data_IF_477716025756
#
_entry.id   IF_477716025756
#
_cell.length_a   1.000
_cell.length_b   1.000
_cell.length_c   1.000
_cell.angle_alpha   90.00
_cell.angle_beta   90.00
_cell.angle_gamma   90.00
#
_symmetry.space_group_name_H-M   'P 1'
#
loop_
_entity.id
_entity.type
_entity.pdbx_description
1 polymer ?
#
# COMPACT_ATOMS: atom_id res chain seq x y z
N UNK A 1 6.11 4.27 -79.72
CA UNK A 1 5.18 3.12 -78.81
C UNK A 1 4.83 3.51 -77.53
N UNK A 2 5.34 4.35 -76.59
CA UNK A 2 5.52 4.40 -75.45
C UNK A 2 4.47 5.38 -75.29
N UNK A 3 3.84 6.42 -75.77
CA UNK A 3 2.85 7.60 -75.29
C UNK A 3 1.57 6.31 -75.51
N UNK A 4 0.92 5.64 -75.95
CA UNK A 4 -0.39 4.99 -76.03
C UNK A 4 -0.37 3.91 -75.13
N UNK A 5 0.95 3.52 -74.36
CA UNK A 5 0.74 2.36 -72.91
C UNK A 5 0.38 3.34 -71.75
N UNK A 6 0.55 4.41 -71.59
CA UNK A 6 0.32 5.13 -70.43
C UNK A 6 -0.92 5.94 -69.91
N UNK A 7 -0.93 5.93 -71.73
CA UNK A 7 -2.82 6.41 -71.62
C UNK A 7 -4.18 5.21 -71.34
N UNK A 8 -3.65 4.05 -71.83
CA UNK A 8 -4.35 2.95 -71.04
C UNK A 8 -4.42 3.07 -69.38
N UNK A 9 -3.02 3.11 -68.41
CA UNK A 9 -2.92 2.47 -67.41
C UNK A 9 -3.53 3.71 -66.78
N UNK A 10 -3.52 4.72 -67.31
CA UNK A 10 -4.10 6.26 -66.45
C UNK A 10 -6.04 5.84 -66.24
N UNK A 11 -6.57 5.70 -67.25
CA UNK A 11 -7.47 5.35 -67.82
C UNK A 11 -7.97 3.78 -66.70
N UNK A 12 -7.13 3.02 -66.70
CA UNK A 12 -7.69 1.84 -65.76
C UNK A 12 -7.71 2.35 -64.26
N UNK A 13 -6.97 3.23 -64.04
CA UNK A 13 -6.35 3.72 -62.74
C UNK A 13 -8.05 4.70 -62.31
N UNK A 14 -8.04 5.30 -63.30
CA UNK A 14 -9.68 6.22 -63.38
C UNK A 14 -11.27 5.28 -62.91
N UNK A 15 -11.05 4.02 -63.50
CA UNK A 15 -12.06 3.07 -63.28
C UNK A 15 -12.11 2.24 -62.07
N UNK A 16 -10.65 1.97 -61.72
CA UNK A 16 -10.90 1.30 -60.29
C UNK A 16 -11.21 2.06 -58.94
N UNK A 17 -10.95 3.38 -59.31
CA UNK A 17 -11.41 4.48 -58.26
C UNK A 17 -12.76 4.96 -58.03
N UNK A 18 -13.81 4.44 -59.17
CA UNK A 18 -15.00 4.67 -59.32
C UNK A 18 -15.98 2.96 -59.17
N UNK A 19 -15.32 2.46 -58.77
CA UNK A 19 -16.09 1.19 -58.05
C UNK A 19 -15.94 0.78 -56.77
N UNK A 20 -15.47 2.03 -56.00
CA UNK A 20 -15.67 1.21 -54.34
C UNK A 20 -16.91 1.63 -54.23
N UNK A 21 -17.84 0.66 -53.41
CA UNK A 21 -18.85 0.98 -53.11
C UNK A 21 -18.99 2.16 -51.85
N UNK A 22 -19.48 3.23 -52.23
CA UNK A 22 -19.70 3.73 -51.00
C UNK A 22 -20.25 3.42 -50.05
N UNK A 23 -19.04 3.05 -48.84
CA UNK A 23 -19.35 2.18 -47.49
C UNK A 23 -19.93 3.61 -47.10
N UNK A 24 -21.13 3.47 -46.45
CA UNK A 24 -21.84 4.56 -45.36
C UNK A 24 -20.83 4.82 -44.30
N UNK A 25 -20.20 5.88 -44.16
CA UNK A 25 -19.95 6.69 -43.95
C UNK A 25 -20.36 6.68 -42.08
N UNK A 26 -20.53 5.88 -41.79
CA UNK A 26 -21.66 5.49 -40.14
C UNK A 26 -20.84 6.52 -39.49
N UNK A 27 -21.08 7.86 -39.63
CA UNK A 27 -20.50 8.45 -38.46
C UNK A 27 -20.63 7.51 -37.37
N UNK A 28 -19.54 7.37 -36.57
CA UNK A 28 -19.37 6.64 -35.52
C UNK A 28 -19.43 7.89 -34.88
N UNK A 29 -20.86 8.51 -34.23
CA UNK A 29 -20.92 9.20 -32.98
C UNK A 29 -20.19 8.19 -31.91
N UNK A 30 -19.11 8.71 -31.44
CA UNK A 30 -18.37 7.91 -30.16
C UNK A 30 -18.89 8.27 -29.24
N UNK A 31 -20.09 7.80 -28.90
CA UNK A 31 -21.17 7.36 -27.80
C UNK A 31 -19.81 7.51 -26.91
N UNK A 32 -19.32 8.74 -26.22
CA UNK A 32 -18.48 8.94 -25.13
C UNK A 32 -18.64 8.05 -24.15
N UNK A 33 -18.18 7.03 -24.50
CA UNK A 33 -18.25 5.81 -22.92
C UNK A 33 -17.63 6.47 -22.19
N UNK A 34 -18.77 7.16 -21.10
CA UNK A 34 -18.52 7.77 -20.18
C UNK A 34 -18.04 6.36 -19.17
N UNK A 35 -16.57 6.41 -19.20
CA UNK A 35 -15.81 6.11 -18.19
C UNK A 35 -16.47 6.02 -16.62
N UNK A 36 -17.43 5.01 -16.34
CA UNK A 36 -17.95 4.64 -15.36
C UNK A 36 -17.04 4.15 -14.31
N UNK A 37 -15.52 4.64 -14.21
CA UNK A 37 -14.72 4.98 -13.00
C UNK A 37 -15.06 5.31 -12.13
N UNK A 38 -16.06 6.32 -11.60
CA UNK A 38 -15.95 6.91 -10.26
C UNK A 38 -17.39 6.41 -9.68
N UNK A 39 -18.08 5.17 -10.40
CA UNK A 39 -19.21 4.81 -9.26
C UNK A 39 -18.50 3.36 -9.26
N UNK A 40 -17.22 3.02 -9.41
CA UNK A 40 -17.07 1.77 -8.90
C UNK A 40 -16.16 2.29 -7.66
N UNK A 41 -15.44 3.14 -7.12
CA UNK A 41 -14.93 3.37 -5.93
C UNK A 41 -16.18 3.78 -5.25
N UNK A 42 -16.75 3.83 -4.86
CA UNK A 42 -17.80 4.19 -3.95
C UNK A 42 -18.37 3.07 -3.32
N UNK A 43 -18.61 1.70 -3.72
CA UNK A 43 -19.13 0.74 -3.29
C UNK A 43 -18.00 -0.22 -2.60
N UNK A 44 -16.24 0.12 -2.84
CA UNK A 44 -15.26 -0.73 -2.22
C UNK A 44 -15.38 -0.44 -0.91
N UNK A 45 -16.15 -1.25 0.42
CA UNK A 45 -16.23 -0.95 1.88
C UNK A 45 -14.80 -0.57 2.42
N UNK A 46 -14.30 0.08 3.24
CA UNK A 46 -13.43 0.28 3.56
C UNK A 46 -13.38 -0.79 5.04
N UNK A 47 -12.17 -1.24 5.34
CA UNK A 47 -11.89 -2.51 6.20
C UNK A 47 -11.76 -2.06 7.31
N UNK A 48 -13.45 -2.14 8.37
CA UNK A 48 -12.65 -1.50 9.85
C UNK A 48 -11.70 -2.29 10.69
N UNK A 49 -11.22 -2.95 10.39
CA UNK A 49 -9.84 -3.30 11.10
C UNK A 49 -8.62 -2.62 10.73
N UNK A 50 -8.77 -1.76 9.16
CA UNK A 50 -7.45 -1.07 9.44
C UNK A 50 -8.13 0.75 9.35
N UNK A 51 -8.69 1.01 9.94
CA UNK A 51 -9.31 2.43 9.95
C UNK A 51 -8.19 2.87 10.65
N UNK A 52 -7.82 3.73 10.42
CA UNK A 52 -6.95 4.98 11.16
C UNK A 52 -7.54 5.32 12.42
N UNK A 53 -6.76 4.70 13.64
CA UNK A 53 -6.88 5.29 14.87
C UNK A 53 -6.01 5.48 15.43
N UNK A 54 -6.33 6.35 16.81
CA UNK A 54 -5.01 6.68 17.60
C UNK A 54 -4.35 5.62 18.37
N UNK A 55 -4.64 4.77 18.83
CA UNK A 55 -4.42 3.35 19.04
C UNK A 55 -2.82 3.29 18.05
N UNK A 56 -3.26 2.67 16.66
CA UNK A 56 -2.62 2.50 15.58
C UNK A 56 -1.98 3.32 15.62
N UNK A 57 -1.51 4.77 15.80
CA UNK A 57 -0.44 5.42 16.09
C UNK A 57 0.60 5.28 17.05
N UNK A 58 -0.39 5.12 17.92
CA UNK A 58 0.64 4.85 19.32
C UNK A 58 1.67 3.16 19.22
N UNK A 59 1.31 2.31 18.77
CA UNK A 59 1.42 1.15 18.26
C UNK A 59 2.75 1.47 17.20
N UNK A 60 2.78 2.39 16.38
CA UNK A 60 3.46 2.36 15.27
C UNK A 60 4.82 3.28 15.83
N UNK A 61 4.11 4.28 16.69
CA UNK A 61 5.81 4.85 17.58
C UNK A 61 6.05 4.36 18.52
N UNK A 62 5.58 3.08 19.21
CA UNK A 62 5.84 2.14 19.98
C UNK A 62 6.99 1.36 19.52
N UNK A 63 7.02 0.90 17.90
CA UNK A 63 8.11 0.05 17.52
C UNK A 63 9.26 1.33 16.97
N UNK A 64 8.90 2.14 16.64
CA UNK A 64 9.79 3.34 16.15
C UNK A 64 10.91 3.40 17.82
N UNK A 65 9.97 3.96 19.12
CA UNK A 65 10.78 3.88 19.83
C UNK A 65 11.13 2.65 20.58
N UNK A 66 11.14 1.58 20.37
CA UNK A 66 11.49 0.28 20.91
C UNK A 66 12.97 -0.21 19.95
N UNK A 67 13.28 0.75 18.74
CA UNK A 67 14.22 0.34 17.93
C UNK A 67 15.08 1.41 18.08
N UNK A 68 14.83 2.42 18.47
CA UNK A 68 14.78 3.71 18.78
C UNK A 68 15.76 4.33 17.86
N UNK A 69 14.75 5.09 16.99
CA UNK A 69 15.16 5.22 15.27
C UNK A 69 14.45 7.07 15.41
N UNK A 70 15.76 7.60 14.75
CA UNK A 70 15.46 8.84 14.68
C UNK A 70 14.34 9.43 14.24
N UNK A 71 13.61 10.25 14.02
CA UNK A 71 12.68 10.86 13.38
C UNK A 71 13.26 12.08 12.63
N UNK A 72 13.57 11.99 11.47
CA UNK A 72 14.46 12.89 10.52
C UNK A 72 14.22 14.26 10.79
N UNK A 73 14.57 14.94 10.58
CA UNK A 73 14.51 16.43 10.81
C UNK A 73 14.41 17.53 9.75
N UNK A 74 15.53 16.90 8.72
CA UNK A 74 15.64 17.57 7.70
C UNK A 74 16.53 16.84 6.65
N UNK A 75 16.57 17.13 5.23
CA UNK A 75 17.13 16.89 4.38
C UNK A 75 18.75 16.55 4.27
N UNK A 76 19.81 17.29 4.95
CA UNK A 76 20.76 16.90 5.58
C UNK A 76 20.77 15.73 6.66
N UNK A 77 20.13 15.48 7.39
CA UNK A 77 19.98 14.02 8.06
C UNK A 77 20.06 13.16 7.52
N UNK A 78 18.77 13.49 6.02
CA UNK A 78 18.55 12.66 5.40
C UNK A 78 19.40 12.05 4.29
N UNK A 79 20.65 12.85 4.33
CA UNK A 79 21.05 12.67 3.12
C UNK A 79 22.38 11.71 3.90
N UNK A 80 22.38 12.08 5.45
CA UNK A 80 23.71 11.53 5.60
C UNK A 80 23.10 9.82 6.45
N UNK A 81 21.67 9.55 6.69
CA UNK A 81 21.79 8.25 6.70
C UNK A 81 21.25 7.43 5.25
N UNK A 82 21.38 8.22 4.18
CA UNK A 82 21.68 7.15 3.48
C UNK A 82 22.73 7.25 2.36
N UNK A 83 23.57 7.57 3.30
CA UNK A 83 24.99 7.93 2.82
C UNK A 83 25.59 6.49 3.61
N UNK A 84 25.16 6.16 5.40
CA UNK A 84 25.64 5.53 5.84
C UNK A 84 24.72 3.77 5.73
N UNK A 85 24.28 3.75 4.59
CA UNK A 85 23.16 2.94 4.30
C UNK A 85 22.18 2.20 4.95
N UNK A 86 21.53 3.39 6.45
CA UNK A 86 20.91 3.14 7.18
C UNK A 86 19.33 3.46 6.26
N UNK A 87 19.42 4.02 5.62
CA UNK A 87 17.98 4.24 4.41
C UNK A 87 18.68 3.61 2.82
N UNK A 88 17.94 2.45 2.82
CA UNK A 88 18.24 1.65 1.03
C UNK A 88 17.46 2.73 -0.23
N UNK A 89 17.45 2.52 -0.99
CA UNK A 89 16.76 3.09 -1.93
C UNK A 89 15.78 1.78 -2.40
N UNK A 90 14.57 2.34 -2.50
CA UNK A 90 13.41 2.19 -3.18
C UNK A 90 13.50 1.80 -4.88
N UNK A 91 13.50 0.76 -5.22
CA UNK A 91 13.60 1.01 -6.83
C UNK A 91 11.98 0.49 -7.68
N UNK A 92 11.98 0.65 -8.57
CA UNK A 92 11.15 0.93 -9.49
C UNK A 92 11.68 -0.47 -10.24
N UNK A 93 10.55 -0.90 -10.86
CA UNK A 93 11.03 -2.42 -11.65
C UNK A 93 9.47 -3.21 -12.28
N UNK A 94 9.24 -4.03 -12.92
CA UNK A 94 8.02 -4.78 -13.29
C UNK A 94 6.97 -4.96 -12.69
N UNK A 95 7.04 -4.68 -11.29
CA UNK A 95 6.21 -5.07 -10.17
C UNK A 95 6.17 -3.77 -9.61
N UNK A 96 6.64 -2.89 -8.79
CA UNK A 96 6.26 -1.60 -8.65
C UNK A 96 6.76 -0.04 -9.25
N UNK A 97 6.31 0.45 -8.91
CA UNK A 97 6.28 2.16 -9.44
C UNK A 97 5.96 2.86 -8.72
N UNK A 98 6.42 4.37 -9.36
CA UNK A 98 5.90 5.47 -8.23
C UNK A 98 5.45 6.53 -8.58
N UNK A 99 4.37 6.90 -7.66
CA UNK A 99 3.26 8.21 -8.21
C UNK A 99 4.67 9.32 -8.20
N UNK A 100 4.50 9.95 -9.91
CA UNK A 100 5.07 10.63 -10.40
C UNK A 100 5.51 11.70 -9.30
N UNK A 101 4.24 12.45 -8.63
CA UNK A 101 5.24 13.33 -7.39
C UNK A 101 5.47 13.01 -6.85
N UNK A 102 5.98 11.95 -6.27
CA UNK A 102 6.95 11.30 -5.68
C UNK A 102 8.30 11.56 -5.72
N UNK A 103 8.90 12.77 -4.97
CA UNK A 103 10.35 13.33 -4.69
C UNK A 103 10.84 12.18 -4.74
N UNK A 104 12.30 11.56 -5.86
CA UNK A 104 12.90 11.05 -5.76
C UNK A 104 13.59 10.93 -4.84
N UNK A 105 14.30 12.05 -4.22
CA UNK A 105 15.10 11.97 -3.01
C UNK A 105 14.30 11.11 -1.10
N UNK A 106 13.12 11.10 -1.49
CA UNK A 106 12.38 10.34 -1.06
C UNK A 106 11.82 8.79 -1.17
N UNK A 107 12.14 8.71 -1.91
CA UNK A 107 12.08 6.86 -2.57
C UNK A 107 13.12 6.40 -1.58
N UNK A 108 13.46 6.10 -0.35
CA UNK A 108 13.99 5.63 0.47
C UNK A 108 13.35 5.15 1.94
N UNK A 109 13.71 3.75 2.37
CA UNK A 109 13.16 3.36 3.45
C UNK A 109 14.36 2.40 4.40
N UNK A 110 13.74 1.96 5.43
CA UNK A 110 14.55 0.59 6.13
C UNK A 110 14.34 -0.26 5.23
N UNK A 111 15.82 -0.87 5.36
CA UNK A 111 16.13 -1.93 4.65
C UNK A 111 15.11 -3.04 4.70
N UNK A 112 14.31 -3.62 5.94
CA UNK A 112 13.41 -4.65 5.87
C UNK A 112 12.20 -4.15 5.30
N UNK A 113 11.73 -2.39 5.14
CA UNK A 113 10.49 -2.00 4.49
C UNK A 113 10.46 -2.76 3.21
N UNK A 114 12.06 -2.30 2.61
CA UNK A 114 12.11 -2.84 1.10
C UNK A 114 11.78 -3.86 0.83
N UNK A 115 12.47 -5.02 1.49
CA UNK A 115 12.43 -6.30 1.43
C UNK A 115 10.80 -6.83 1.25
N UNK A 116 9.78 -6.12 2.31
CA UNK A 116 8.61 -6.07 2.32
C UNK A 116 7.64 -5.81 1.49
N UNK A 117 8.20 -4.63 0.70
CA UNK A 117 7.80 -4.13 -0.55
C UNK A 117 8.52 -5.07 -1.76
N UNK A 118 9.16 -5.15 -1.91
CA UNK A 118 9.56 -6.35 -3.09
C UNK A 118 8.62 -7.80 -3.08
N UNK A 119 8.57 -8.32 -1.40
CA UNK A 119 7.85 -9.31 -1.33
C UNK A 119 5.90 -9.17 -1.85
N UNK A 120 5.83 -8.19 -1.60
CA UNK A 120 4.52 -7.96 -1.81
C UNK A 120 3.88 -7.58 -2.98
N UNK A 121 5.19 -6.79 -3.86
CA UNK A 121 5.12 -6.10 -4.74
C UNK A 121 4.93 -7.22 -5.89
N UNK A 122 6.00 -8.14 -5.87
CA UNK A 122 5.80 -9.42 -6.33
C UNK A 122 4.65 -10.55 -6.59
N UNK A 123 4.10 -10.48 -5.07
CA UNK A 123 2.75 -11.54 -5.01
C UNK A 123 1.80 -10.49 -5.52
N UNK A 124 1.31 -9.53 -6.03
CA UNK A 124 0.53 -8.75 -6.59
C UNK A 124 0.64 -8.62 -7.87
N UNK A 125 2.01 -9.08 -8.37
CA UNK A 125 2.32 -8.70 -9.77
C UNK A 125 1.77 -10.23 -10.25
N UNK A 126 2.65 -11.24 -9.75
CA UNK A 126 1.72 -12.63 -10.05
C UNK A 126 0.84 -13.03 -10.07
N UNK A 127 -0.26 -12.05 -9.44
CA UNK A 127 -1.60 -12.50 -9.12
C UNK A 127 -2.24 -11.66 -10.13
N UNK A 128 -1.34 -10.55 -10.96
CA UNK A 128 -2.64 -9.36 -11.31
C UNK A 128 -2.18 -9.03 -12.35
N UNK A 129 -0.49 -9.54 -12.64
CA UNK A 129 0.15 -8.58 -13.21
C UNK A 129 0.00 -7.53 -13.99
N UNK A 130 -0.17 -6.44 -12.98
CA UNK A 130 -0.34 -5.11 -12.61
C UNK A 130 1.11 -4.71 -11.43
N UNK A 131 1.39 -3.13 -11.56
CA UNK A 131 2.04 -2.92 -9.95
C UNK A 131 1.31 -2.29 -9.37
N UNK A 132 2.62 -2.50 -8.18
CA UNK A 132 1.63 -1.42 -6.95
C UNK A 132 2.72 0.02 -7.22
N UNK A 133 1.70 0.48 -6.89
CA UNK A 133 2.48 2.21 -6.98
C UNK A 133 2.49 2.60 -5.39
N UNK A 134 3.82 3.16 -5.09
CA UNK A 134 4.50 3.69 -3.60
C UNK A 134 4.16 5.47 -3.95
N UNK A 135 3.07 5.80 -3.15
CA UNK A 135 2.51 7.38 -3.19
C UNK A 135 3.41 7.66 -2.28
N UNK A 136 3.94 7.40 -1.07
CA UNK A 136 4.79 8.26 -0.25
C UNK A 136 5.49 7.21 0.29
N UNK A 137 6.90 7.52 1.03
CA UNK A 137 7.90 6.33 1.76
C UNK A 137 8.88 7.83 2.85
N UNK A 138 10.07 7.85 2.88
CA UNK A 138 10.41 8.59 3.91
C UNK A 138 10.50 10.24 3.97
N UNK A 139 9.90 10.57 4.90
CA UNK A 139 9.13 12.04 5.05
C UNK A 139 10.79 12.62 6.12
N UNK A 140 10.86 13.74 6.28
CA UNK A 140 11.51 15.06 7.00
C UNK A 140 10.21 15.53 8.07
N UNK A 141 10.98 15.70 9.07
CA UNK A 141 9.71 17.27 10.17
C UNK A 141 9.41 18.17 9.24
N UNK A 142 10.41 18.77 8.39
CA UNK A 142 10.24 20.02 8.11
C UNK A 142 9.06 19.71 6.74
N UNK A 143 9.06 18.37 5.89
CA UNK A 143 8.24 17.99 5.26
C UNK A 143 7.08 17.63 5.68
N UNK A 144 6.90 17.18 6.75
CA UNK A 144 5.66 16.59 7.50
C UNK A 144 4.94 17.90 8.22
N UNK A 145 5.55 18.50 8.31
CA UNK A 145 5.01 20.26 9.06
C UNK A 145 4.32 20.82 7.94
N UNK A 146 5.08 20.78 6.82
CA UNK A 146 4.43 21.35 5.51
C UNK A 146 3.54 20.92 4.88
N UNK A 147 2.87 19.19 5.13
CA UNK A 147 2.24 18.56 4.56
C UNK A 147 1.41 18.99 5.80
N UNK A 148 0.89 19.00 6.87
CA UNK A 148 0.48 18.77 7.96
C UNK A 148 -0.81 21.08 7.94
N UNK A 149 0.12 21.69 7.17
CA UNK A 149 -0.48 23.12 6.59
C UNK A 149 -1.60 22.89 5.81
N UNK A 150 -1.39 21.69 4.74
CA UNK A 150 -2.43 21.58 4.05
C UNK A 150 -3.35 20.70 4.24
N UNK A 151 -3.19 19.86 5.12
CA UNK A 151 -4.00 18.36 5.25
C UNK A 151 -3.89 18.22 6.65
N UNK A 152 -5.05 18.76 7.46
CA UNK A 152 -5.12 18.56 8.75
C UNK A 152 -5.18 17.40 9.47
N UNK A 153 -5.37 15.99 8.79
CA UNK A 153 -5.68 15.01 9.20
C UNK A 153 -3.75 14.33 8.75
N UNK A 154 -3.30 14.99 8.49
CA UNK A 154 -2.18 14.32 8.78
C UNK A 154 -1.54 13.82 9.98
N UNK A 155 -0.54 13.17 10.53
CA UNK A 155 -0.31 12.56 11.69
C UNK A 155 0.57 13.83 12.01
N UNK A 156 0.84 14.21 13.59
CA UNK A 156 1.81 15.33 13.96
C UNK A 156 3.28 14.81 13.28
N UNK A 157 4.15 15.95 13.55
CA UNK A 157 5.83 15.93 13.01
C UNK A 157 6.72 15.61 14.56
N UNK A 158 5.51 15.62 15.60
CA UNK A 158 6.18 15.01 17.35
C UNK A 158 5.45 14.84 17.85
N UNK A 159 5.77 14.03 18.71
CA UNK A 159 5.13 13.29 20.08
C UNK A 159 4.76 12.10 19.63
N UNK A 160 3.30 11.39 21.01
CA UNK A 160 3.34 9.95 20.95
C UNK A 160 2.91 9.28 19.44
N UNK A 161 2.36 10.71 19.00
CA UNK A 161 1.38 9.75 17.57
C UNK A 161 2.06 10.88 16.37
N UNK A 162 3.11 11.04 16.56
CA UNK A 162 4.09 11.89 15.17
C UNK A 162 3.72 10.33 14.47
N UNK A 163 3.94 11.16 13.02
CA UNK A 163 3.81 10.44 11.85
C UNK A 163 5.03 9.02 11.38
N UNK A 164 5.10 7.73 11.28
CA UNK A 164 5.99 6.81 11.39
C UNK A 164 6.67 7.25 10.45
N UNK A 165 6.40 7.65 8.88
CA UNK A 165 7.17 8.08 7.94
C UNK A 165 8.46 8.88 7.74
N UNK A 166 8.35 9.34 9.71
CA UNK A 166 9.98 10.31 10.34
C UNK A 166 10.84 8.91 10.36
N UNK A 167 10.54 7.72 10.60
CA UNK A 167 11.64 6.75 11.17
C UNK A 167 12.21 5.89 9.80
N UNK A 168 11.59 6.05 8.16
CA UNK A 168 11.82 5.71 6.73
C UNK A 168 11.55 4.00 6.99
N UNK A 169 10.39 3.96 7.87
CA UNK A 169 10.11 2.39 8.13
C UNK A 169 8.50 2.12 7.83
N UNK A 170 7.87 3.55 6.67
CA UNK A 170 6.04 3.20 6.67
C UNK A 170 5.94 3.81 4.85
N UNK A 171 5.38 3.11 4.25
CA UNK A 171 4.70 3.91 2.70
C UNK A 171 3.65 3.79 2.59
N UNK A 172 3.11 4.88 2.07
CA UNK A 172 1.68 4.89 1.43
C UNK A 172 1.79 4.23 0.32
N UNK A 173 0.46 2.42 -0.20
CA UNK A 173 0.60 1.87 -1.16
C UNK A 173 -0.96 2.75 -2.08
N UNK A 174 -0.83 2.59 -2.99
CA UNK A 174 -2.02 3.13 -3.98
C UNK A 174 -3.11 2.45 -3.98
N UNK A 175 -4.12 2.87 -3.25
CA UNK A 175 -5.49 1.79 -3.34
C UNK A 175 -6.29 2.40 -4.32
N UNK A 176 -6.17 3.99 -4.49
CA UNK A 176 -7.56 4.46 -6.17
C UNK A 176 -6.96 3.41 -7.46
N UNK A 177 -8.03 2.90 -7.95
CA UNK A 177 -7.84 2.44 -9.32
C UNK A 177 -7.78 0.54 -9.02
N UNK A 178 -7.85 0.02 -7.69
CA UNK A 178 -7.69 -0.90 -7.46
C UNK A 178 -9.08 -2.02 -7.62
N UNK A 179 -9.24 -3.07 -8.27
CA UNK A 179 -10.55 -3.78 -8.25
C UNK A 179 -10.56 -4.25 -6.87
N UNK A 180 -12.15 -4.66 -6.33
CA UNK A 180 -12.40 -5.50 -5.55
C UNK A 180 -11.18 -6.61 -5.35
N UNK A 181 -11.14 -7.48 -6.12
CA UNK A 181 -10.29 -8.27 -5.92
C UNK A 181 -8.54 -8.16 -5.60
N UNK A 182 -8.20 -7.04 -6.07
CA UNK A 182 -7.29 -6.48 -6.15
C UNK A 182 -7.10 -5.81 -4.58
N UNK A 183 -8.00 -5.41 -3.84
CA UNK A 183 -8.15 -5.05 -2.95
C UNK A 183 -8.22 -6.10 -1.37
N UNK A 184 -9.20 -7.08 -1.95
CA UNK A 184 -9.40 -8.55 -0.85
C UNK A 184 -7.39 -8.70 -0.62
N UNK A 185 -6.85 -8.65 -1.90
CA UNK A 185 -5.71 -9.10 -2.13
C UNK A 185 -4.95 -8.64 -0.31
N UNK A 186 -4.77 -7.37 -0.97
CA UNK A 186 -4.27 -6.53 -0.25
C UNK A 186 -4.50 -6.54 1.16
N UNK A 187 -6.08 -6.71 1.71
CA UNK A 187 -6.29 -6.52 2.83
C UNK A 187 -5.98 -7.93 3.67
N UNK A 188 -6.02 -9.09 2.87
CA UNK A 188 -6.04 -10.29 3.46
C UNK A 188 -4.33 -10.46 3.20
N UNK A 189 -3.11 -9.91 2.67
CA UNK A 189 -2.14 -10.03 2.68
C UNK A 189 -1.28 -9.32 4.47
N UNK A 190 -2.11 -8.08 4.41
CA UNK A 190 -1.60 -7.14 5.20
C UNK A 190 -2.09 -7.37 6.56
N UNK A 191 -3.31 -8.17 6.77
CA UNK A 191 -4.15 -8.91 7.60
C UNK A 191 -3.02 -10.01 8.19
N UNK A 192 -3.16 -10.69 7.60
CA UNK A 192 -1.86 -11.82 7.84
C UNK A 192 -1.12 -11.58 8.57
N UNK A 193 -0.05 -10.39 8.01
CA UNK A 193 1.47 -10.22 8.74
C UNK A 193 0.94 -9.01 10.14
N UNK A 194 0.00 -8.14 9.78
CA UNK A 194 -0.35 -7.71 11.04
C UNK A 194 -0.88 -9.02 12.06
N UNK A 195 -1.44 -10.24 12.35
CA UNK A 195 -1.56 -10.67 12.93
C UNK A 195 -0.64 -11.65 13.93
N UNK A 196 0.78 -11.74 12.73
CA UNK A 196 2.05 -11.41 13.27
C UNK A 196 2.64 -10.88 13.73
N UNK A 197 2.47 -9.65 13.88
CA UNK A 197 2.90 -8.52 14.20
C UNK A 197 4.38 -7.71 13.69
N UNK A 198 3.80 -8.16 12.23
CA UNK A 198 4.98 -7.47 11.14
C UNK A 198 4.93 -6.08 10.48
N UNK A 199 3.87 -5.70 10.83
CA UNK A 199 3.12 -4.55 10.05
C UNK A 199 2.00 -3.92 10.74
N UNK A 200 1.93 -2.66 11.07
CA UNK A 200 0.70 -2.02 10.69
C UNK A 200 0.29 -0.91 9.76
N UNK A 201 -0.84 -1.92 9.31
CA UNK A 201 -1.41 -1.39 8.63
C UNK A 201 -2.74 -0.58 8.63
N UNK A 202 -3.14 0.82 7.73
CA UNK A 202 -4.10 1.44 8.21
C UNK A 202 -4.80 1.86 6.71
N UNK A 203 -5.87 2.20 6.51
CA UNK A 203 -6.36 2.61 5.12
C UNK A 203 -7.08 3.85 5.20
N UNK A 204 -6.07 4.66 4.43
CA UNK A 204 -6.21 6.05 4.69
C UNK A 204 -7.37 6.47 3.53
N UNK A 205 -8.40 6.72 3.57
CA UNK A 205 -9.57 6.80 2.72
C UNK A 205 -9.30 8.46 1.96
N UNK A 206 -8.84 9.01 2.74
CA UNK A 206 -9.21 10.43 2.17
C UNK A 206 -7.36 10.83 1.09
N UNK A 207 -6.77 10.32 0.95
CA UNK A 207 -5.62 9.76 0.27
C UNK A 207 -5.65 8.33 -0.66
N UNK A 208 -6.70 8.16 -0.64
CA UNK A 208 -6.67 6.94 -1.20
C UNK A 208 -5.67 5.37 -1.33
N UNK A 209 -4.81 5.67 0.25
CA UNK A 209 -3.83 4.22 0.16
C UNK A 209 -4.20 3.23 1.32
N UNK A 210 -3.18 2.77 0.95
CA UNK A 210 -2.85 1.90 2.04
C UNK A 210 -1.50 1.96 3.02
N UNK A 211 -1.42 2.65 3.87
CA UNK A 211 -0.70 3.41 4.73
C UNK A 211 -0.43 2.09 5.42
N UNK A 212 1.65 1.59 6.07
CA UNK A 212 1.76 0.72 6.32
C UNK A 212 3.46 0.69 6.62
N UNK A 213 3.17 0.65 8.35
CA UNK A 213 4.63 0.36 8.96
C UNK A 213 5.09 -0.94 8.98
N UNK A 214 6.25 -0.86 8.95
CA UNK A 214 6.88 -2.37 8.91
C UNK A 214 7.64 -2.54 9.81
N UNK A 215 7.40 -3.51 10.91
CA UNK A 215 8.08 -3.72 11.61
C UNK A 215 9.95 -4.14 11.75
N UNK A 216 11.05 -4.01 12.20
CA UNK A 216 12.42 -5.19 11.50
C UNK A 216 12.46 -6.52 11.75
N UNK A 217 10.92 -7.11 12.91
CA UNK A 217 10.82 -8.21 12.70
C UNK A 217 10.49 -9.03 11.47
N UNK A 218 9.84 -8.02 10.58
CA UNK A 218 9.69 -8.83 9.26
C UNK A 218 10.87 -9.26 8.55
N UNK A 219 12.24 -8.78 8.51
CA UNK A 219 13.50 -9.31 8.05
C UNK A 219 13.64 -10.62 8.82
N UNK A 220 13.51 -10.94 10.04
CA UNK A 220 14.02 -12.26 10.74
C UNK A 220 12.62 -13.66 10.26
N UNK A 221 11.67 -12.59 10.33
CA UNK A 221 10.34 -13.83 9.98
C UNK A 221 10.87 -14.31 8.34
N UNK A 222 11.05 -13.07 7.48
CA UNK A 222 11.23 -13.33 6.14
C UNK A 222 12.81 -14.33 5.67
N UNK A 223 13.56 -14.14 6.62
CA UNK A 223 14.83 -15.40 6.27
C UNK A 223 14.77 -16.61 7.80
N UNK A 224 13.56 -16.88 8.45
CA UNK A 224 13.22 -18.45 8.58
C UNK A 224 11.96 -18.56 7.38
N UNK A 225 11.06 -18.50 7.00
CA UNK A 225 10.36 -18.33 6.01
C UNK A 225 11.18 -19.23 4.85
N UNK A 226 11.49 -20.79 5.06
CA UNK A 226 12.20 -21.79 4.11
C UNK A 226 11.29 -21.90 2.91
N UNK A 227 11.36 -20.94 1.98
CA UNK A 227 10.67 -21.22 0.85
C UNK A 227 9.76 -22.31 1.11
N UNK A 228 8.45 -21.68 1.51
CA UNK A 228 7.51 -21.71 0.66
C UNK A 228 7.01 -20.06 0.36
N UNK A 229 6.79 -20.01 -1.15
CA UNK A 229 6.32 -19.01 -1.76
C UNK A 229 4.96 -18.39 -1.16
N UNK A 230 4.76 -17.22 -0.57
CA UNK A 230 3.38 -16.74 -0.25
C UNK A 230 2.24 -16.59 -1.23
N UNK A 231 2.60 -17.18 -2.41
CA UNK A 231 1.71 -17.42 -3.44
C UNK A 231 0.73 -18.50 -2.52
N UNK A 232 1.14 -19.66 -2.10
CA UNK A 232 0.30 -20.93 -1.55
C UNK A 232 -0.39 -19.91 -0.61
N UNK A 233 -0.33 -18.96 0.52
CA UNK A 233 -1.22 -18.66 1.33
C UNK A 233 -2.47 -17.89 0.79
N UNK A 234 -1.92 -17.80 -0.67
CA UNK A 234 -3.20 -16.57 -1.20
C UNK A 234 -3.90 -17.62 -2.16
N UNK A 235 -3.49 -18.43 -2.44
CA UNK A 235 -3.90 -19.59 -3.20
C UNK A 235 -4.88 -20.53 -3.14
N UNK A 236 -5.21 -20.88 -2.03
CA UNK A 236 -6.07 -22.20 -0.72
C UNK A 236 -7.70 -21.81 -1.02
N UNK A 237 -7.84 -20.50 -1.89
CA UNK A 237 -9.17 -20.55 -1.68
C UNK A 237 -10.51 -21.36 -2.47
N UNK A 238 -9.38 -22.45 -2.97
CA UNK A 238 -10.37 -23.59 -4.34
C UNK A 238 -10.32 -24.85 -3.12
N UNK A 239 -9.69 -24.67 -2.26
CA UNK A 239 -9.82 -26.35 -1.29
C UNK A 239 -10.50 -26.18 -0.12
N UNK A 240 -11.13 -26.52 0.61
CA UNK A 240 -11.17 -26.68 1.73
C UNK A 240 -10.11 -25.89 2.94
N UNK A 241 -11.48 -25.04 3.66
CA UNK A 241 -10.40 -24.42 4.71
C UNK A 241 -9.68 -25.77 5.77
N UNK A 242 -8.51 -25.16 5.60
CA UNK A 242 -7.49 -25.80 6.53
C UNK A 242 -8.19 -26.03 8.24
N UNK A 243 -8.62 -27.31 8.79
CA UNK A 243 -8.84 -27.72 10.55
C UNK A 243 -7.60 -26.87 10.80
N UNK A 244 -7.95 -25.65 11.77
CA UNK A 244 -6.89 -25.59 12.87
C UNK A 244 -5.91 -26.22 13.73
N UNK A 245 -4.64 -27.13 13.01
CA UNK A 245 -4.17 -28.03 13.36
C UNK A 245 -3.55 -27.01 15.10
N UNK A 246 -3.47 -28.03 15.91
CA UNK A 246 -2.93 -26.92 17.07
C UNK A 246 -1.13 -26.44 17.28
N UNK A 247 -1.31 -25.56 16.20
CA UNK A 247 0.28 -24.89 16.84
C UNK A 247 0.04 -24.47 18.10
N UNK A 248 0.53 -24.61 19.43
CA UNK A 248 0.74 -24.24 20.37
C UNK A 248 0.82 -22.72 20.49
N UNK A 249 -0.24 -21.70 20.81
CA UNK A 249 -0.34 -20.46 20.80
C UNK A 249 1.21 -20.02 21.56
N UNK A 250 1.74 -18.77 20.96
CA UNK A 250 2.82 -18.08 21.43
C UNK A 250 1.87 -17.34 22.30
N UNK A 251 2.93 -17.09 23.82
CA UNK A 251 2.44 -16.92 24.55
C UNK A 251 1.65 -15.60 24.51
N UNK A 252 0.83 -15.20 25.24
CA UNK A 252 0.28 -13.74 25.05
C UNK A 252 1.10 -12.87 25.22
N UNK A 253 1.09 -11.85 23.76
CA UNK A 253 1.98 -10.93 24.04
C UNK A 253 1.22 -9.55 25.31
N UNK A 254 2.19 -9.41 26.05
CA UNK A 254 2.18 -8.64 27.39
C UNK A 254 0.97 -7.58 26.91
N UNK A 255 0.68 -7.08 26.34
CA UNK A 255 -0.51 -6.23 25.52
C UNK A 255 -1.93 -6.16 25.63
N UNK A 256 -2.11 -7.46 26.08
CA UNK A 256 -3.66 -7.67 26.40
C UNK A 256 -3.70 -8.06 28.14
N UNK A 257 -3.31 -7.56 28.62
CA UNK A 257 -4.32 -7.33 30.09
C UNK A 257 -4.95 -6.72 30.40
N UNK A 258 -6.45 -6.76 29.80
CA UNK A 258 -7.35 -5.95 30.93
C UNK A 258 -7.22 -5.46 31.91
N UNK A 259 -6.84 -4.20 32.74
CA UNK A 259 -6.89 -4.03 33.79
C UNK A 259 -7.96 -4.40 34.69
N UNK A 260 -7.94 -5.25 35.45
CA UNK A 260 -9.28 -5.61 36.80
C UNK A 260 -8.33 -4.58 37.60
N UNK A 261 -9.47 -3.91 37.62
CA UNK A 261 -9.92 -2.49 38.82
C UNK A 261 -10.59 -3.49 39.75
N UNK A 262 -9.59 -3.54 41.36
CA UNK A 262 -9.98 -3.98 42.53
C UNK A 262 -11.18 -3.17 43.13
N UNK A 263 -12.32 -3.47 43.18
CA UNK A 263 -13.28 -2.62 44.19
C UNK A 263 -12.97 -3.48 45.25
N UNK A 264 -12.63 -2.82 46.73
CA UNK A 264 -12.88 -3.37 47.66
C UNK A 264 -13.78 -2.40 48.50
N UNK A 265 -15.14 -3.25 48.43
CA UNK A 265 -15.97 -2.62 49.62
C UNK A 265 -16.20 -3.06 50.41
N UNK A 266 -15.69 -1.85 51.40
CA UNK A 266 -15.55 -1.89 53.17
C UNK A 266 -16.38 -1.68 53.60
N UNK A 267 -17.79 -3.05 54.22
CA UNK A 267 -18.96 -2.47 54.95
C UNK A 267 -18.64 -2.44 56.38
N UNK A 268 -19.03 -1.23 56.58
CA UNK A 268 -19.22 -0.99 58.02
C UNK A 268 -20.15 -1.38 58.85
N UNK A 269 -20.38 -1.78 59.64
CA UNK A 269 -21.45 -2.16 60.60
C UNK A 269 -21.85 -1.16 61.41
N UNK A 270 -23.06 -0.80 62.17
CA UNK A 270 -23.43 0.03 62.78
C UNK A 270 -23.23 -0.38 64.27
N UNK A 271 -22.69 0.80 64.86
CA UNK A 271 -23.00 0.91 66.66
C UNK A 271 -24.08 1.73 67.48
N UNK A 272 -24.95 1.03 68.13
CA UNK A 272 -25.47 2.02 68.89
C UNK A 272 -25.06 1.79 70.09
N UNK A 273 -25.39 2.79 71.01
CA UNK A 273 -26.44 3.65 71.25
C UNK A 273 -26.09 5.28 71.12
#
# INVERSE_FOLDING_TARGET
>A
MQARTQRFILALLLIVAACLPASAMHRYTGRRIKRSSSRHFRYLRWNPMFRPSHESLLRQNEEINRLELPRIADDDELEDLISREVLVPINANESLRFDPRLDPKRRYCRAWTRDFLADLSQAYYHRFHEQIQVNSAVRTVIVQRKLRRHNRNAAPERGETASSHLAGLTVDLQRRGMTREQVRFMERYLFYLRALGLVEPEEERRQWVFHVMVSDRYADWRGSQTIVPLERLVATETAQAPRVLDVAAPSPCSWCVPDAGESQSTVGAPGQP
#
